data_IF_873344545273
#
_entry.id   IF_873344545273
#
_cell.length_a   1.000
_cell.length_b   1.000
_cell.length_c   1.000
_cell.angle_alpha   90.00
_cell.angle_beta   90.00
_cell.angle_gamma   90.00
#
_symmetry.space_group_name_H-M   'P 1'
#
loop_
_entity.id
_entity.type
_entity.pdbx_description
1 polymer ?
#
# COMPACT_ATOMS: atom_id res chain seq x y z
N UNK A 1 2.04 -16.70 -13.88
CA UNK A 1 2.45 -15.73 -13.32
C UNK A 1 2.25 -16.36 -11.47
N UNK A 2 3.78 -16.64 -11.38
CA UNK A 2 3.78 -17.20 -10.20
C UNK A 2 2.89 -16.74 -8.87
N UNK A 3 2.49 -17.47 -7.80
CA UNK A 3 1.84 -17.60 -6.93
C UNK A 3 2.63 -16.77 -5.55
N UNK A 4 3.58 -16.32 -6.02
CA UNK A 4 4.96 -16.55 -5.02
C UNK A 4 4.68 -14.94 -4.12
N UNK A 5 3.56 -13.53 -4.43
CA UNK A 5 3.37 -12.68 -3.68
C UNK A 5 2.05 -12.73 -2.75
N UNK A 6 1.22 -14.00 -2.58
CA UNK A 6 0.01 -13.46 -2.05
C UNK A 6 0.30 -14.05 -0.53
N UNK A 7 1.56 -14.36 0.22
CA UNK A 7 1.97 -14.68 1.40
C UNK A 7 2.83 -13.87 2.41
N UNK A 8 2.35 -13.01 2.93
CA UNK A 8 3.11 -11.63 3.87
C UNK A 8 4.26 -12.41 4.10
N UNK A 9 5.43 -11.78 3.90
CA UNK A 9 6.61 -11.57 3.93
C UNK A 9 7.10 -11.98 5.40
N UNK A 10 6.39 -11.45 6.12
CA UNK A 10 6.86 -11.13 7.92
C UNK A 10 6.37 -12.56 8.50
N UNK A 11 4.93 -12.88 8.18
CA UNK A 11 4.35 -14.26 8.83
C UNK A 11 4.20 -15.17 8.17
N UNK A 12 4.74 -15.16 7.03
CA UNK A 12 4.34 -16.44 5.70
C UNK A 12 2.66 -16.49 5.52
N UNK A 13 1.89 -16.36 6.27
CA UNK A 13 0.22 -16.48 6.22
C UNK A 13 -0.25 -15.74 4.72
N UNK A 14 -1.32 -16.46 4.43
CA UNK A 14 -2.27 -15.50 3.31
C UNK A 14 -2.17 -14.36 3.35
N UNK A 15 -2.09 -13.58 2.66
CA UNK A 15 -2.65 -11.77 2.17
C UNK A 15 -3.95 -11.64 1.38
N UNK A 16 -4.93 -11.47 1.85
CA UNK A 16 -6.23 -10.95 1.39
C UNK A 16 -5.97 -9.12 1.17
N UNK A 17 -5.66 -8.60 0.02
CA UNK A 17 -5.86 -7.05 -0.36
C UNK A 17 -6.82 -6.31 -0.02
N UNK A 18 -6.80 -5.53 1.47
CA UNK A 18 -7.53 -4.48 2.09
C UNK A 18 -7.04 -3.64 2.05
N UNK A 19 -7.58 -2.40 1.28
CA UNK A 19 -7.41 -1.06 1.40
C UNK A 19 -6.61 -0.64 2.68
N UNK A 20 -5.73 -0.41 3.46
CA UNK A 20 -5.11 0.26 4.51
C UNK A 20 -5.09 -0.62 5.65
N UNK A 21 -4.61 -2.07 5.00
CA UNK A 21 -4.35 -3.06 6.23
C UNK A 21 -3.40 -4.14 5.58
N UNK A 22 -3.49 -4.00 4.18
CA UNK A 22 -2.04 -5.30 3.61
C UNK A 22 -1.71 -4.65 2.27
N UNK A 23 -0.67 -4.65 1.95
CA UNK A 23 -0.17 -4.16 0.49
C UNK A 23 0.73 -4.58 0.33
N UNK A 24 1.09 -4.46 -1.35
CA UNK A 24 2.65 -5.43 -1.70
C UNK A 24 3.49 -4.00 -2.33
N UNK A 25 4.55 -4.98 -1.96
CA UNK A 25 6.11 -3.95 -3.02
C UNK A 25 6.11 -4.81 -3.82
N UNK A 26 5.86 -4.26 -5.22
CA UNK A 26 5.83 -4.93 -6.56
C UNK A 26 7.58 -5.37 -6.74
N UNK A 27 7.75 -5.92 -7.44
CA UNK A 27 9.12 -6.41 -7.61
C UNK A 27 9.68 -5.20 -8.56
N UNK A 28 8.95 -4.67 -9.47
CA UNK A 28 10.08 -3.15 -10.13
C UNK A 28 10.44 -2.22 -8.95
N UNK A 29 9.92 -2.36 -7.93
CA UNK A 29 10.38 -1.71 -6.64
C UNK A 29 11.13 -1.95 -5.54
N UNK A 30 12.18 -3.18 -6.05
CA UNK A 30 12.90 -4.33 -5.51
C UNK A 30 13.21 -3.24 -4.12
N UNK A 31 12.92 -3.40 -2.79
CA UNK A 31 12.90 -3.05 -2.00
C UNK A 31 14.30 -3.72 -0.90
N UNK A 32 15.24 -2.83 -0.44
CA UNK A 32 16.67 -3.69 -0.06
C UNK A 32 16.00 -3.89 1.03
N UNK A 33 16.36 -5.54 1.43
CA UNK A 33 16.20 -6.29 2.40
C UNK A 33 17.48 -6.36 3.44
N UNK A 34 18.35 -5.03 3.61
CA UNK A 34 19.99 -5.32 4.38
C UNK A 34 19.38 -5.69 5.71
N UNK A 35 18.59 -5.93 6.46
CA UNK A 35 17.84 -6.64 7.72
C UNK A 35 17.74 -8.70 6.99
N UNK A 36 17.57 -8.77 6.38
CA UNK A 36 17.42 -10.52 5.95
C UNK A 36 19.35 -11.09 5.67
N UNK A 37 19.15 -11.73 6.02
CA UNK A 37 20.52 -12.74 5.93
C UNK A 37 20.61 -13.12 4.33
N UNK A 38 19.73 -13.81 3.92
CA UNK A 38 19.32 -14.45 2.82
C UNK A 38 18.83 -13.58 1.44
N UNK A 39 18.49 -12.71 1.68
CA UNK A 39 17.69 -12.15 0.83
C UNK A 39 18.75 -10.33 0.64
N UNK A 40 18.67 -10.14 -0.21
CA UNK A 40 19.02 -8.90 -0.74
C UNK A 40 18.19 -7.63 -0.92
N UNK A 41 16.99 -8.45 -1.26
CA UNK A 41 15.63 -7.56 -1.72
C UNK A 41 14.19 -8.10 -1.30
N UNK A 42 13.51 -7.48 -0.76
CA UNK A 42 11.94 -7.86 -0.27
C UNK A 42 10.79 -7.62 -1.48
N UNK A 43 10.47 -8.44 -2.03
CA UNK A 43 9.13 -8.36 -2.87
C UNK A 43 7.91 -9.15 -2.58
N UNK A 44 7.05 -8.80 -2.28
CA UNK A 44 5.76 -9.44 -2.38
C UNK A 44 4.96 -8.96 -0.94
N UNK A 45 4.04 -9.30 -0.50
CA UNK A 45 2.34 -8.91 -0.27
C UNK A 45 3.19 -8.56 1.40
N UNK A 46 2.06 -8.18 2.34
CA UNK A 46 2.44 -7.50 3.72
C UNK A 46 1.05 -6.96 4.47
N UNK A 47 1.21 -7.67 5.37
CA UNK A 47 -0.28 -7.18 6.30
C UNK A 47 0.68 -6.09 7.36
N UNK A 48 -0.33 -4.71 7.03
CA UNK A 48 0.61 -3.52 7.82
C UNK A 48 0.55 -3.93 9.51
N UNK A 49 -0.05 -5.17 9.89
CA UNK A 49 0.20 -5.16 11.19
C UNK A 49 1.71 -5.76 11.00
N UNK A 50 1.84 -6.85 10.47
CA UNK A 50 3.37 -7.44 10.54
C UNK A 50 4.14 -6.88 10.36
N UNK A 51 3.80 -5.44 9.42
CA UNK A 51 5.14 -4.37 9.53
C UNK A 51 5.21 -4.08 10.87
N UNK A 52 3.87 -3.33 11.02
CA UNK A 52 4.20 -2.37 12.73
C UNK A 52 4.85 -3.32 13.71
N UNK A 53 4.46 -4.63 13.79
CA UNK A 53 5.44 -5.46 14.96
C UNK A 53 6.74 -6.16 14.48
N UNK A 54 7.42 -5.87 13.02
CA UNK A 54 8.26 -6.39 13.03
C UNK A 54 9.48 -5.25 13.93
N UNK A 55 10.51 -5.83 14.22
CA UNK A 55 12.17 -5.76 14.56
C UNK A 55 12.24 -4.19 13.71
N UNK A 56 12.34 -5.34 12.35
CA UNK A 56 13.32 -4.36 11.05
C UNK A 56 12.02 -3.29 10.61
N UNK A 57 11.14 -2.51 11.40
CA UNK A 57 10.00 -2.03 10.93
C UNK A 57 10.52 -0.34 10.62
N UNK A 58 11.65 0.27 10.83
CA UNK A 58 12.09 1.54 11.23
C UNK A 58 13.41 1.37 10.06
N UNK A 59 13.97 0.38 9.66
CA UNK A 59 14.55 -0.05 8.46
C UNK A 59 13.81 -0.20 6.69
N UNK A 60 12.69 -0.74 6.89
CA UNK A 60 11.65 -1.13 6.12
C UNK A 60 11.24 0.71 5.95
N UNK A 61 11.04 1.35 6.83
CA UNK A 61 10.09 2.28 7.22
C UNK A 61 11.34 3.75 6.00
N UNK A 62 12.68 3.29 6.33
CA UNK A 62 13.31 4.09 6.14
C UNK A 62 14.23 4.13 4.19
N UNK A 63 14.20 2.85 3.65
CA UNK A 63 13.91 2.21 2.41
C UNK A 63 12.69 2.42 1.46
N UNK A 64 11.90 2.40 2.66
CA UNK A 64 10.40 2.76 1.27
C UNK A 64 10.30 3.99 1.43
N UNK A 65 10.61 5.33 2.07
CA UNK A 65 11.00 6.13 2.15
C UNK A 65 12.12 6.93 0.93
N UNK A 66 12.60 6.00 0.76
CA UNK A 66 13.47 6.77 0.01
C UNK A 66 13.23 6.22 -1.88
N UNK A 67 12.51 4.91 -1.99
CA UNK A 67 11.71 5.12 -2.54
C UNK A 67 10.44 5.50 -3.51
N UNK A 68 9.44 5.94 -2.06
CA UNK A 68 8.41 6.66 -2.11
C UNK A 68 8.06 7.87 -2.24
N UNK A 69 9.49 9.14 -1.78
CA UNK A 69 9.78 10.09 -1.94
C UNK A 69 10.80 10.78 -3.22
N UNK A 70 11.02 9.73 -3.95
CA UNK A 70 12.42 9.80 -5.25
C UNK A 70 11.75 9.93 -6.43
N UNK A 71 12.51 9.85 -7.70
CA UNK A 71 12.29 10.28 -8.60
C UNK A 71 13.13 8.79 -9.07
N UNK A 72 13.84 8.12 -8.29
CA UNK A 72 14.56 6.40 -8.37
C UNK A 72 15.84 7.04 -8.36
N UNK A 73 16.65 5.52 -8.35
CA UNK A 73 18.01 5.53 -7.70
C UNK A 73 18.83 4.41 -8.52
N UNK A 74 20.07 4.53 -8.46
CA UNK A 74 20.88 3.22 -8.69
C UNK A 74 21.14 2.28 -7.71
N UNK A 75 21.45 1.33 -7.65
CA UNK A 75 21.75 0.58 -6.15
C UNK A 75 22.92 -0.27 -7.32
N UNK A 76 23.94 -0.37 -6.61
CA UNK A 76 25.12 -1.28 -6.59
C UNK A 76 25.17 -1.83 -5.41
N UNK A 77 24.91 -3.74 -5.97
CA UNK A 77 25.19 -4.70 -5.07
C UNK A 77 25.70 -5.72 -5.21
N UNK A 78 25.88 -6.65 -4.34
CA UNK A 78 26.85 -7.90 -4.63
C UNK A 78 26.08 -8.76 -4.92
N UNK A 79 26.09 -9.62 -6.23
CA UNK A 79 25.43 -11.13 -6.40
C UNK A 79 26.37 -11.71 -7.70
N UNK A 80 26.60 -12.99 -7.32
CA UNK A 80 27.25 -14.08 -7.80
C UNK A 80 28.57 -13.44 -7.78
N UNK A 81 29.05 -13.11 -7.10
CA UNK A 81 30.29 -13.41 -6.77
C UNK A 81 30.81 -11.49 -7.72
N UNK A 82 29.33 -10.98 -8.30
CA UNK A 82 30.64 -9.51 -9.23
C UNK A 82 29.31 -8.43 -8.46
N UNK A 83 30.20 -7.29 -8.62
CA UNK A 83 29.44 -6.08 -8.53
C UNK A 83 28.30 -5.60 -9.82
N UNK A 84 26.40 -6.10 -9.21
CA UNK A 84 26.17 -5.38 -9.87
C UNK A 84 25.11 -4.11 -9.72
N UNK A 85 24.69 -3.45 -11.07
CA UNK A 85 23.71 -2.29 -10.60
C UNK A 85 22.33 -2.40 -11.08
N UNK A 86 21.43 -1.85 -10.24
CA UNK A 86 20.21 -2.01 -10.34
C UNK A 86 19.57 -0.55 -10.54
N UNK A 87 18.74 -0.14 -12.04
CA UNK A 87 18.24 1.12 -11.82
C UNK A 87 16.71 0.75 -11.21
N UNK A 88 16.33 1.58 -9.81
CA UNK A 88 15.15 1.55 -9.22
C UNK A 88 14.02 2.88 -9.78
N UNK A 89 12.80 2.33 -9.90
CA UNK A 89 12.20 3.72 -10.15
C UNK A 89 11.49 4.57 -8.84
N UNK A 90 11.26 5.80 -8.61
CA UNK A 90 11.00 6.03 -7.14
C UNK A 90 9.29 6.64 -7.73
N UNK A 91 8.85 6.82 -6.44
CA UNK A 91 6.88 7.11 -6.93
C UNK A 91 6.74 8.62 -6.86
N UNK A 92 7.68 9.20 -6.78
CA UNK A 92 7.30 10.88 -6.52
C UNK A 92 7.15 11.37 -5.91
N UNK A 93 6.43 11.55 -4.32
CA UNK A 93 5.92 11.80 -3.93
C UNK A 93 7.18 12.61 -3.03
N UNK A 94 7.49 13.68 -3.89
CA UNK A 94 8.87 15.06 -3.52
C UNK A 94 8.36 15.40 -2.96
N UNK A 95 7.46 16.40 -2.43
CA UNK A 95 6.73 17.46 -1.27
C UNK A 95 6.72 17.17 -0.11
N UNK A 96 7.39 17.10 0.65
CA UNK A 96 6.85 16.44 2.18
C UNK A 96 5.85 17.87 2.60
N UNK A 97 5.13 18.34 3.10
CA UNK A 97 3.72 18.75 3.33
C UNK A 97 3.48 19.39 4.71
N UNK A 98 3.88 17.80 5.15
CA UNK A 98 3.53 17.55 7.00
C UNK A 98 4.66 16.80 7.35
N UNK A 99 4.98 16.95 8.76
CA UNK A 99 5.90 15.60 9.39
C UNK A 99 5.47 16.04 11.18
N UNK A 100 4.87 14.82 11.66
CA UNK A 100 4.43 14.66 13.33
C UNK A 100 5.41 13.79 13.61
N UNK A 101 4.79 13.31 15.19
CA UNK A 101 5.63 12.62 15.66
C UNK A 101 5.21 10.76 15.42
N UNK A 102 4.07 10.30 14.54
CA UNK A 102 3.79 9.32 14.21
C UNK A 102 3.97 9.28 12.49
N UNK A 103 3.88 10.17 12.14
CA UNK A 103 3.72 9.80 10.38
C UNK A 103 4.59 11.28 9.75
N UNK A 104 4.69 11.26 8.58
CA UNK A 104 4.69 12.25 7.07
C UNK A 104 3.68 11.96 6.04
N UNK A 105 3.73 13.21 5.57
CA UNK A 105 2.62 13.23 4.45
C UNK A 105 3.65 13.70 3.49
N UNK A 106 3.28 13.36 2.39
CA UNK A 106 4.22 13.88 0.99
C UNK A 106 3.07 13.92 -0.06
N UNK A 107 3.24 14.44 -0.65
CA UNK A 107 2.50 15.13 -1.96
C UNK A 107 3.68 14.82 -3.72
N UNK A 108 2.19 13.97 -4.07
CA UNK A 108 2.98 14.39 -5.58
C UNK A 108 3.22 15.42 -6.75
N UNK A 109 4.34 15.70 -7.19
CA UNK A 109 4.43 16.45 -7.99
C UNK A 109 4.13 16.03 -9.39
N UNK A 110 3.70 15.01 -9.75
CA UNK A 110 3.46 14.75 -11.39
C UNK A 110 1.80 14.49 -10.94
N UNK A 111 1.27 14.33 -9.98
CA UNK A 111 -0.50 13.91 -9.67
C UNK A 111 -1.03 14.57 -9.12
N UNK A 112 -2.26 14.49 -8.74
CA UNK A 112 -3.26 14.78 -7.56
C UNK A 112 -3.41 13.80 -6.38
N UNK A 113 -1.99 13.21 -5.59
CA UNK A 113 -2.03 12.04 -4.87
C UNK A 113 -1.11 12.55 -3.85
N UNK A 114 -1.35 12.09 -2.49
CA UNK A 114 -0.74 12.02 -0.84
C UNK A 114 -0.14 10.76 -0.88
N UNK A 115 0.57 10.84 -0.44
CA UNK A 115 1.42 9.35 0.46
C UNK A 115 1.67 10.21 2.15
N UNK A 116 0.41 9.20 2.79
CA UNK A 116 0.71 9.50 4.31
C UNK A 116 1.65 8.15 4.55
N UNK A 117 2.78 8.61 5.49
CA UNK A 117 3.64 7.10 5.86
C UNK A 117 4.13 7.33 7.19
N UNK A 118 3.54 5.86 7.96
CA UNK A 118 3.71 6.43 8.99
C UNK A 118 5.33 5.67 9.90
N UNK A 119 5.98 6.49 10.44
CA UNK A 119 7.25 5.81 10.97
C UNK A 119 7.67 4.74 11.44
N UNK A 120 6.25 3.85 11.57
CA UNK A 120 6.78 2.62 11.86
C UNK A 120 6.18 1.56 10.87
N UNK A 121 5.90 1.94 9.63
CA UNK A 121 6.12 1.12 8.33
C UNK A 121 5.01 1.34 7.46
N UNK A 122 3.61 1.42 7.79
CA UNK A 122 2.77 1.52 6.99
C UNK A 122 2.51 2.72 6.26
N UNK A 123 1.95 2.61 4.87
CA UNK A 123 1.87 3.60 4.19
C UNK A 123 0.55 4.06 3.50
N UNK A 124 0.06 4.82 3.23
CA UNK A 124 -2.05 5.14 2.73
C UNK A 124 -1.45 5.93 1.04
N UNK A 125 -2.03 5.55 0.43
CA UNK A 125 -2.37 6.60 -0.84
C UNK A 125 -3.49 7.24 -0.90
N UNK A 126 -3.69 8.77 -0.89
CA UNK A 126 -4.83 9.19 -1.02
C UNK A 126 -4.50 9.72 -2.41
N UNK A 127 -6.12 10.11 -3.40
CA UNK A 127 -5.90 10.46 -4.40
C UNK A 127 -6.96 11.67 -4.35
N UNK A 128 -7.09 12.43 -5.17
CA UNK A 128 -8.12 13.44 -5.42
C UNK A 128 -9.20 13.22 -4.80
N UNK A 129 -10.39 12.15 -5.12
CA UNK A 129 -11.41 11.63 -4.34
C UNK A 129 -11.49 11.79 -3.14
N UNK A 130 -10.28 11.21 -2.54
CA UNK A 130 -10.42 10.54 -1.12
C UNK A 130 -10.29 11.95 -0.02
N UNK A 131 -9.19 13.29 -0.88
CA UNK A 131 -8.80 14.46 -0.61
C UNK A 131 -10.35 14.89 -0.63
N UNK A 132 -11.13 14.73 -1.64
CA UNK A 132 -12.54 15.99 -1.86
C UNK A 132 -13.32 15.52 -0.79
N UNK A 133 -13.21 14.21 -0.26
CA UNK A 133 -13.92 13.67 0.64
C UNK A 133 -13.86 14.34 2.06
N UNK A 134 -12.42 14.38 2.02
CA UNK A 134 -12.09 15.36 3.58
C UNK A 134 -12.34 16.32 3.55
N UNK A 135 -12.75 16.99 2.38
CA UNK A 135 -12.47 18.39 2.43
C UNK A 135 -13.96 19.05 2.96
N UNK A 136 -15.09 17.96 2.27
CA UNK A 136 -16.67 17.54 2.71
C UNK A 136 -16.76 17.33 4.03
N UNK A 137 -15.43 17.02 5.07
CA UNK A 137 -15.80 16.40 6.21
C UNK A 137 -15.86 15.38 6.09
N UNK A 138 -16.00 14.25 5.45
CA UNK A 138 -16.55 13.06 5.49
C UNK A 138 -14.90 12.09 5.25
N UNK A 139 -14.49 11.33 5.54
CA UNK A 139 -13.71 9.76 5.92
C UNK A 139 -13.46 9.66 4.17
N UNK A 140 -12.33 9.40 4.41
CA UNK A 140 -11.72 8.80 3.01
C UNK A 140 -12.11 7.77 2.85
N UNK A 141 -12.62 6.97 1.44
CA UNK A 141 -13.08 6.15 1.05
C UNK A 141 -11.94 5.65 -0.02
N UNK A 142 -10.84 4.09 0.39
CA UNK A 142 -10.35 3.94 -1.06
C UNK A 142 -11.04 2.54 -1.31
N UNK A 143 -11.01 2.92 -2.91
CA UNK A 143 -11.52 1.78 -3.80
C UNK A 143 -10.21 1.42 -4.73
N UNK A 144 -9.91 0.24 -4.36
CA UNK A 144 -9.07 -0.12 -5.46
C UNK A 144 -9.59 -0.85 -7.12
N UNK A 145 -11.13 -0.79 -6.71
CA UNK A 145 -11.42 -1.93 -7.54
C UNK A 145 -11.38 -3.12 -7.46
N UNK A 146 -11.91 -4.28 -8.67
CA UNK A 146 -11.77 -5.50 -8.47
C UNK A 146 -10.41 -6.06 -8.59
N UNK A 147 -10.36 -6.58 -7.39
CA UNK A 147 -9.25 -7.53 -6.89
C UNK A 147 -9.10 -8.85 -7.40
N UNK A 148 -8.13 -9.74 -7.80
CA UNK A 148 -7.88 -10.65 -8.33
C UNK A 148 -6.96 -11.54 -7.31
N UNK A 149 -7.37 -12.52 -6.67
CA UNK A 149 -6.25 -13.71 -6.06
C UNK A 149 -6.42 -14.79 -5.73
N UNK A 150 -5.66 -15.32 -5.88
CA UNK A 150 -5.01 -17.21 -5.97
C UNK A 150 -5.29 -17.57 -4.32
N UNK A 151 -6.32 -18.62 -4.14
CA UNK A 151 -6.80 -18.54 -2.49
C UNK A 151 -5.99 -20.36 -2.57
N UNK A 152 -5.11 -20.40 -1.01
CA UNK A 152 -4.06 -21.11 -0.81
C UNK A 152 -4.79 -22.17 -0.51
N UNK A 153 -5.98 -22.75 -0.17
CA UNK A 153 -7.24 -23.82 0.14
C UNK A 153 -8.40 -23.30 -0.49
N UNK A 154 -9.00 -24.95 -0.53
CA UNK A 154 -10.36 -24.69 -1.19
C UNK A 154 -11.08 -23.23 -0.26
N UNK A 155 -12.35 -22.59 -0.69
CA UNK A 155 -13.01 -21.42 0.05
C UNK A 155 -13.81 -22.68 0.97
N UNK A 156 -14.52 -21.47 2.18
CA UNK A 156 -16.07 -21.74 2.86
C UNK A 156 -17.15 -22.41 1.53
N UNK A 157 -18.16 -22.74 2.15
CA UNK A 157 -19.23 -23.24 1.29
C UNK A 157 -19.98 -21.82 0.94
N UNK A 158 -20.63 -21.40 -0.27
CA UNK A 158 -21.11 -20.62 -0.31
C UNK A 158 -20.48 -19.25 -0.08
N UNK A 159 -19.14 -19.09 -0.90
CA UNK A 159 -18.45 -18.09 -0.70
C UNK A 159 -19.15 -16.73 -1.46
N UNK A 160 -20.15 -16.71 -2.43
CA UNK A 160 -21.04 -15.82 -2.96
C UNK A 160 -21.72 -14.98 -2.17
N UNK A 161 -22.32 -15.56 -0.84
CA UNK A 161 -22.70 -15.08 0.34
C UNK A 161 -22.37 -14.44 1.32
N UNK A 162 -20.77 -14.63 1.24
CA UNK A 162 -19.55 -14.54 1.93
C UNK A 162 -19.64 -13.27 2.75
N UNK A 163 -19.66 -12.76 4.11
CA UNK A 163 -19.47 -11.45 4.56
C UNK A 163 -17.67 -11.63 4.59
N UNK A 164 -17.13 -10.39 4.99
CA UNK A 164 -15.64 -10.10 5.02
C UNK A 164 -15.00 -10.79 6.45
N UNK A 165 -15.48 -10.60 7.00
CA UNK A 165 -15.02 -11.39 8.74
C UNK A 165 -15.21 -12.89 8.05
N UNK A 166 -16.06 -13.44 7.45
CA UNK A 166 -16.24 -14.45 7.50
C UNK A 166 -15.17 -15.33 6.32
N UNK A 167 -14.90 -14.75 5.31
CA UNK A 167 -13.78 -14.81 4.15
C UNK A 167 -12.70 -14.82 5.21
N UNK A 168 -12.23 -13.74 5.90
CA UNK A 168 -11.06 -13.87 6.35
C UNK A 168 -10.80 -14.93 7.70
N UNK A 169 -11.87 -15.60 7.95
CA UNK A 169 -11.92 -16.34 9.29
C UNK A 169 -11.37 -17.44 8.72
N UNK A 170 -12.06 -18.12 7.38
CA UNK A 170 -11.99 -18.84 6.58
C UNK A 170 -10.91 -19.32 5.97
N UNK A 171 -10.12 -18.28 5.89
CA UNK A 171 -8.80 -18.01 5.64
C UNK A 171 -7.88 -18.29 6.62
N UNK A 172 -8.16 -17.98 8.09
CA UNK A 172 -7.55 -18.39 9.14
C UNK A 172 -6.48 -17.14 9.77
N UNK A 173 -7.14 -15.97 9.02
CA UNK A 173 -6.12 -14.74 9.08
C UNK A 173 -6.63 -13.26 9.51
N UNK A 174 -8.02 -13.83 10.55
CA UNK A 174 -8.49 -12.80 10.99
C UNK A 174 -7.58 -11.91 11.78
N UNK A 175 -7.35 -12.35 12.92
CA UNK A 175 -6.19 -11.60 13.30
C UNK A 175 -4.98 -10.67 13.09
N UNK A 176 -4.53 -11.06 11.60
CA UNK A 176 -3.61 -9.89 10.90
C UNK A 176 -4.63 -8.50 10.06
N UNK A 177 -5.69 -8.39 10.89
CA UNK A 177 -6.86 -7.11 10.32
C UNK A 177 -7.60 -6.70 10.84
N UNK A 178 -6.51 -6.32 12.17
CA UNK A 178 -6.89 -5.67 13.57
C UNK A 178 -7.88 -4.19 13.35
N UNK A 179 -9.12 -4.16 14.09
CA UNK A 179 -9.84 -2.70 14.26
C UNK A 179 -10.15 -3.17 12.64
N UNK A 180 -10.37 -3.53 11.38
CA UNK A 180 -11.22 -3.55 9.91
C UNK A 180 -12.11 -2.98 10.03
N UNK A 181 -12.84 -3.54 11.30
CA UNK A 181 -14.36 -2.76 11.58
C UNK A 181 -14.78 -1.51 11.40
N UNK A 182 -13.45 -0.86 12.17
CA UNK A 182 -13.87 0.68 12.21
C UNK A 182 -13.79 1.21 10.88
N UNK A 183 -13.11 0.49 9.86
CA UNK A 183 -12.78 0.87 8.77
C UNK A 183 -14.16 1.01 7.99
N UNK A 184 -15.29 0.16 8.11
CA UNK A 184 -16.36 0.20 7.81
C UNK A 184 -16.16 -0.42 6.00
N UNK A 185 -15.53 -1.07 6.27
CA UNK A 185 -15.34 -2.43 4.98
C UNK A 185 -16.98 -2.54 4.12
N UNK A 186 -16.76 -2.47 2.67
CA UNK A 186 -17.58 -2.60 1.77
C UNK A 186 -16.69 -3.63 1.28
N UNK A 187 -17.45 -5.14 1.16
CA UNK A 187 -16.93 -6.41 0.49
C UNK A 187 -18.05 -6.68 -0.38
N UNK A 188 -17.61 -7.14 -1.90
CA UNK A 188 -18.42 -7.81 -2.40
C UNK A 188 -17.51 -9.06 -3.43
N UNK A 189 -18.48 -9.71 -3.23
CA UNK A 189 -17.97 -11.07 -4.28
C UNK A 189 -18.24 -10.84 -5.76
N UNK A 190 -17.23 -10.79 -6.17
CA UNK A 190 -17.24 -11.06 -7.80
C UNK A 190 -17.77 -12.24 -8.42
N UNK A 191 -16.54 -13.14 -8.39
CA UNK A 191 -16.69 -14.56 -9.18
C UNK A 191 -15.63 -15.49 -8.41
N UNK A 192 -15.68 -16.50 -8.61
CA UNK A 192 -15.13 -17.67 -8.08
C UNK A 192 -14.56 -18.67 -9.14
N UNK A 193 -13.51 -18.94 -9.52
CA UNK A 193 -13.16 -19.86 -10.70
C UNK A 193 -12.19 -21.33 -9.83
N UNK A 194 -13.08 -22.13 -9.18
CA UNK A 194 -12.65 -23.48 -8.47
C UNK A 194 -11.51 -23.93 -9.31
N UNK A 195 -11.56 -24.58 -10.75
CA UNK A 195 -10.11 -25.37 -10.84
C UNK A 195 -8.94 -24.36 -10.70
N UNK A 196 -8.66 -23.32 -10.26
CA UNK A 196 -7.53 -22.36 -10.48
C UNK A 196 -7.87 -21.79 -9.02
N UNK A 197 -8.56 -22.20 -7.79
CA UNK A 197 -9.07 -20.99 -6.68
C UNK A 197 -8.81 -19.51 -6.77
N UNK A 198 -9.33 -18.83 -7.94
CA UNK A 198 -9.10 -17.81 -8.20
C UNK A 198 -10.63 -16.94 -7.96
N UNK A 199 -10.43 -15.94 -6.66
CA UNK A 199 -11.42 -15.26 -6.28
C UNK A 199 -10.94 -13.89 -6.48
N UNK A 200 -12.30 -13.65 -7.91
CA UNK A 200 -12.24 -11.90 -7.83
C UNK A 200 -13.35 -10.81 -6.59
N UNK A 201 -12.59 -10.26 -6.46
CA UNK A 201 -13.68 -9.61 -5.21
C UNK A 201 -13.28 -7.40 -5.17
N UNK A 202 -14.22 -7.61 -4.63
CA UNK A 202 -13.81 -5.71 -4.30
C UNK A 202 -14.13 -5.38 -2.91
N UNK A 203 -12.91 -4.19 -2.05
CA UNK A 203 -13.31 -4.35 -0.89
C UNK A 203 -12.96 -2.35 -0.79
N UNK A 204 -13.95 -1.68 -0.12
CA UNK A 204 -13.65 -0.80 0.04
C UNK A 204 -13.92 -0.25 1.58
N UNK A 205 -12.79 0.55 1.69
CA UNK A 205 -12.13 0.72 3.32
C UNK A 205 -11.92 2.17 3.49
N UNK A 206 -12.12 2.88 4.56
CA UNK A 206 -11.69 3.95 4.93
C UNK A 206 -10.09 3.93 6.18
N UNK A 207 -9.14 3.84 5.94
CA UNK A 207 -7.90 3.74 6.09
C UNK A 207 -7.75 4.21 7.28
N UNK A 208 -7.02 3.55 8.37
CA UNK A 208 -7.05 3.82 9.61
C UNK A 208 -5.96 4.98 9.62
N UNK A 209 -5.88 6.09 9.36
CA UNK A 209 -4.94 7.28 9.19
C UNK A 209 -4.37 7.40 10.85
N UNK A 210 -3.47 7.64 10.39
CA UNK A 210 -3.05 8.81 12.29
C UNK A 210 -3.41 10.14 12.72
N UNK A 211 -3.92 10.17 13.55
CA UNK A 211 -4.98 10.83 13.97
C UNK A 211 -4.49 12.66 13.68
N UNK A 212 -3.06 12.26 13.71
CA UNK A 212 -2.53 14.03 13.03
C UNK A 212 -2.65 13.95 11.98
N UNK A 213 -1.97 13.20 11.12
CA UNK A 213 -2.52 13.11 9.31
C UNK A 213 -3.76 13.53 9.67
N UNK A 214 -4.93 13.00 9.34
CA UNK A 214 -6.33 13.27 9.32
C UNK A 214 -6.81 14.67 9.69
N UNK A 215 -5.85 15.21 11.17
CA UNK A 215 -6.17 16.50 11.25
C UNK A 215 -5.37 17.93 10.85
N UNK A 216 -4.66 17.55 10.22
CA UNK A 216 -3.55 17.96 9.09
C UNK A 216 -4.28 18.08 7.91
N UNK A 217 -4.91 17.29 7.11
CA UNK A 217 -5.36 17.07 6.11
C UNK A 217 -6.97 17.98 6.19
N UNK A 218 -7.65 17.37 7.18
CA UNK A 218 -8.73 18.46 7.23
C UNK A 218 -8.36 19.70 7.05
N UNK A 219 -7.38 20.19 7.46
CA UNK A 219 -7.32 21.92 7.13
C UNK A 219 -6.51 22.21 6.13
N UNK A 220 -5.67 21.10 5.67
CA UNK A 220 -5.02 21.24 4.11
C UNK A 220 -5.92 21.58 3.04
N UNK A 221 -7.01 20.46 2.76
CA UNK A 221 -7.85 19.98 1.84
C UNK A 221 -9.16 21.22 1.42
N UNK A 222 -9.62 21.89 2.25
CA UNK A 222 -10.22 22.88 1.69
C UNK A 222 -9.59 23.95 1.18
N UNK A 223 -8.24 23.91 0.91
CA UNK A 223 -7.57 25.00 0.28
C UNK A 223 -6.60 24.64 -0.86
N UNK A 224 -6.28 23.21 -0.66
CA UNK A 224 -5.51 22.60 -2.22
C UNK A 224 -6.39 23.05 -3.50
N UNK A 225 -5.07 23.11 -4.25
CA UNK A 225 -5.34 23.35 -5.87
C UNK A 225 -5.06 22.37 -6.65
N UNK A 226 -5.48 21.36 -7.54
CA UNK A 226 -5.47 20.45 -8.56
C UNK A 226 -4.46 20.89 -9.21
N UNK A 227 -2.85 20.00 -9.49
CA UNK A 227 -2.38 20.40 -10.30
C UNK A 227 -2.89 20.38 -12.18
N UNK A 228 -2.24 21.82 -12.69
CA UNK A 228 -2.51 22.33 -13.64
C UNK A 228 -1.25 21.56 -14.81
N UNK A 229 -1.43 21.03 -15.18
CA UNK A 229 -1.10 19.57 -16.37
C UNK A 229 -0.33 20.24 -17.47
N UNK A 230 -1.84 21.28 -18.02
CA UNK A 230 -1.34 22.26 -18.82
C UNK A 230 -0.21 23.21 -19.09
N UNK A 231 -0.31 23.66 -18.00
CA UNK A 231 0.99 24.54 -17.47
C UNK A 231 2.21 23.91 -17.28
N UNK A 232 2.12 22.71 -16.86
CA UNK A 232 3.72 21.80 -16.37
C UNK A 232 4.26 21.46 -18.02
N UNK A 233 3.56 21.37 -19.25
CA UNK A 233 4.07 20.77 -20.18
C UNK A 233 4.46 22.42 -20.89
N UNK A 234 4.10 23.30 -20.50
CA UNK A 234 4.79 24.58 -21.29
C UNK A 234 6.33 24.58 -20.88
N UNK A 235 6.59 24.56 -19.42
CA UNK A 235 7.87 24.18 -18.99
C UNK A 235 9.02 23.62 -19.39
N UNK A 236 8.42 22.35 -19.93
CA UNK A 236 9.76 21.73 -20.34
C UNK A 236 10.08 21.99 -21.90
N UNK A 237 11.52 22.25 -22.39
CA UNK A 237 11.97 22.92 -23.76
C UNK A 237 12.14 21.45 -24.36
N UNK A 238 11.48 21.62 -25.43
CA UNK A 238 11.20 20.79 -26.40
C UNK A 238 12.56 20.51 -27.08
N UNK A 239 13.49 19.30 -26.54
CA UNK A 239 14.73 18.75 -26.91
C UNK A 239 13.83 18.15 -28.44
#
# INVERSE_FOLDING_TARGET
MSNEHASCVFCGEFVLHIPGWASSVPSYRLMRATWQEDHAFVVGSLHFSCLRASPARSEFAAEFAQIATGHGREITYQAAGETQTLIQPGLGYVEQIFRGDECAIHRSDTRDSWLVQEHAGPWYVLDRPQLEDIAQGKQPRLDPGVERIVLPREPMANLADATLPELLDSLGVTDRYPDLAAGEPEYEFWKYFAPKRVLEYAVIATPPLPTEADVFLRGYAPGYRPIDFDALERDEPRS
#
